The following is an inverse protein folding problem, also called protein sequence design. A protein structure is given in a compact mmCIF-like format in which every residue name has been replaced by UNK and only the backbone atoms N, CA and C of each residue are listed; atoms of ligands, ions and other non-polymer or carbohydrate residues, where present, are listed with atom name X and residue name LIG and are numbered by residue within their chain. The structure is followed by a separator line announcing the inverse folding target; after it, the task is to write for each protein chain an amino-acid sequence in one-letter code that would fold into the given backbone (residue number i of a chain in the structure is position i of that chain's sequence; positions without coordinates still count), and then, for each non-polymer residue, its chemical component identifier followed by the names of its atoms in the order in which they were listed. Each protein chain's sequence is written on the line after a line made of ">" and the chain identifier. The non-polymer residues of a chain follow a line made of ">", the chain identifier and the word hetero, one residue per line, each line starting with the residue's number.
data_IF_665449056995
#
_entry.id   IF_665449056995
#
_cell.length_a   1.000
_cell.length_b   1.000
_cell.length_c   1.000
_cell.angle_alpha   90.00
_cell.angle_beta   90.00
_cell.angle_gamma   90.00
#
_symmetry.space_group_name_H-M   'P 1'
#
loop_
_entity.id
_entity.type
_entity.pdbx_description
1 polymer ?
#
# COMPACT_ATOMS: atom_id res chain seq x y z
N UNK A 1 -43.94 5.53 -19.59
CA UNK A 1 -43.04 5.63 -18.81
C UNK A 1 -41.75 6.48 -18.46
N UNK A 2 -41.63 7.35 -18.67
CA UNK A 2 -39.69 8.05 -18.32
C UNK A 2 -40.00 7.89 -16.90
N UNK A 3 -39.05 6.77 -16.10
CA UNK A 3 -39.20 7.31 -15.14
C UNK A 3 -38.48 8.85 -14.37
N UNK A 4 -39.39 9.44 -14.14
CA UNK A 4 -38.12 10.51 -13.51
C UNK A 4 -38.02 10.96 -12.31
N UNK A 5 -36.66 10.46 -11.93
CA UNK A 5 -35.79 10.19 -11.25
C UNK A 5 -34.88 11.58 -11.11
N UNK A 6 -35.32 11.96 -9.42
CA UNK A 6 -34.80 13.25 -9.07
C UNK A 6 -33.13 12.89 -9.67
N UNK A 7 -32.42 14.01 -9.96
CA UNK A 7 -31.13 13.87 -10.13
C UNK A 7 -30.49 13.59 -9.06
N UNK A 8 -30.78 14.44 -8.10
CA UNK A 8 -30.01 14.38 -6.65
C UNK A 8 -29.75 12.83 -6.07
N UNK A 9 -31.24 12.49 -6.03
CA UNK A 9 -31.38 10.90 -5.78
C UNK A 9 -30.84 9.62 -6.30
N UNK A 10 -30.66 10.26 -7.72
CA UNK A 10 -29.98 9.15 -8.45
C UNK A 10 -28.65 9.24 -7.91
N UNK A 11 -27.68 10.47 -7.67
CA UNK A 11 -26.66 11.09 -7.46
C UNK A 11 -25.90 10.27 -6.12
N UNK A 12 -27.26 10.02 -5.51
CA UNK A 12 -26.57 9.64 -3.34
C UNK A 12 -26.93 8.25 -3.78
N UNK A 13 -27.85 7.38 -4.76
CA UNK A 13 -28.04 6.17 -4.91
C UNK A 13 -26.73 5.74 -4.99
N UNK A 14 -26.29 5.93 -6.38
CA UNK A 14 -24.89 6.10 -6.82
C UNK A 14 -23.55 6.06 -5.68
N UNK A 15 -23.42 7.26 -5.01
CA UNK A 15 -22.33 7.23 -3.77
C UNK A 15 -22.89 6.85 -2.92
N UNK A 16 -23.76 5.98 -2.70
CA UNK A 16 -23.97 4.86 -1.64
C UNK A 16 -23.31 3.61 -2.30
N UNK A 17 -24.06 2.88 -3.32
CA UNK A 17 -23.17 1.91 -4.36
C UNK A 17 -21.76 2.09 -4.00
N UNK A 18 -20.93 3.17 -4.31
CA UNK A 18 -19.71 3.38 -4.34
C UNK A 18 -19.16 3.03 -3.09
N UNK A 19 -19.70 3.87 -1.71
CA UNK A 19 -19.27 3.94 -0.99
C UNK A 19 -18.80 1.90 0.07
N UNK A 20 -19.89 1.64 -0.62
CA UNK A 20 -20.02 0.00 0.06
C UNK A 20 -19.49 -0.78 -0.96
N UNK A 21 -18.88 -0.25 -1.86
CA UNK A 21 -17.99 -1.44 -3.01
C UNK A 21 -16.14 -0.31 -2.90
N UNK A 22 -16.54 0.54 -2.32
CA UNK A 22 -14.69 0.21 -1.61
C UNK A 22 -14.60 0.37 -0.24
N UNK A 23 -15.65 -0.05 0.59
CA UNK A 23 -15.23 -0.54 1.80
C UNK A 23 -15.64 -2.13 1.67
N UNK A 24 -15.48 -2.61 0.67
CA UNK A 24 -15.46 -4.26 0.60
C UNK A 24 -14.80 -4.42 -0.62
N UNK A 25 -13.44 -3.15 -1.16
CA UNK A 25 -12.39 -3.50 -2.03
C UNK A 25 -11.40 -2.90 -1.68
N UNK A 26 -10.76 -2.96 -0.49
CA UNK A 26 -9.68 -2.34 -0.27
C UNK A 26 -8.74 -2.04 -0.96
N UNK A 27 -8.17 -2.42 -2.46
CA UNK A 27 -7.28 -2.38 -3.56
C UNK A 27 -7.94 -1.02 -4.55
N UNK A 28 -9.53 -0.90 -4.69
CA UNK A 28 -9.66 0.02 -5.28
C UNK A 28 -10.06 1.33 -4.70
N UNK A 29 -10.24 1.14 -3.48
CA UNK A 29 -10.11 2.05 -2.29
C UNK A 29 -8.38 2.85 -2.66
N UNK A 30 -7.31 2.19 -2.24
CA UNK A 30 -6.45 2.98 -2.60
C UNK A 30 -6.02 3.49 -3.60
N UNK A 31 -6.35 2.61 -4.89
CA UNK A 31 -5.98 3.30 -6.53
C UNK A 31 -7.00 4.60 -6.69
N UNK A 32 -8.05 4.69 -5.96
CA UNK A 32 -8.52 5.68 -6.36
C UNK A 32 -7.85 7.19 -5.01
N UNK A 33 -7.76 6.35 -4.03
CA UNK A 33 -7.34 7.26 -3.00
C UNK A 33 -5.76 7.94 -3.71
N UNK A 34 -5.06 7.30 -4.35
CA UNK A 34 -3.63 7.56 -4.49
C UNK A 34 -3.58 8.05 -6.11
N UNK A 35 -5.11 8.67 -6.54
CA UNK A 35 -5.31 9.26 -8.00
C UNK A 35 -5.93 10.88 -7.56
N UNK A 36 -6.15 10.65 -6.07
CA UNK A 36 -6.89 11.94 -5.57
C UNK A 36 -5.26 12.85 -4.93
N UNK A 37 -5.79 14.40 -5.16
CA UNK A 37 -4.55 15.25 -4.71
C UNK A 37 -4.42 15.33 -3.25
N UNK A 38 -5.02 14.71 -2.43
CA UNK A 38 -4.77 14.70 -1.10
C UNK A 38 -4.22 13.69 -0.21
N UNK A 39 -3.76 13.91 1.06
CA UNK A 39 -3.21 13.07 1.94
C UNK A 39 -4.14 12.23 2.49
N UNK A 40 -4.09 10.90 3.08
CA UNK A 40 -4.79 10.08 3.54
C UNK A 40 -4.09 9.61 4.83
N UNK A 41 -4.26 9.73 5.76
CA UNK A 41 -3.82 8.40 7.13
C UNK A 41 -4.22 7.62 6.77
N UNK A 42 -3.92 6.25 6.86
CA UNK A 42 -4.56 4.92 6.94
C UNK A 42 -3.76 4.20 8.41
N UNK A 43 -4.73 3.85 9.32
CA UNK A 43 -4.23 3.00 10.29
C UNK A 43 -3.33 1.69 9.66
N UNK A 44 -2.31 1.50 10.50
CA UNK A 44 -1.11 0.44 9.99
C UNK A 44 -1.40 -0.55 9.87
N UNK A 45 -2.45 -1.44 10.32
CA UNK A 45 -3.08 -2.42 10.57
C UNK A 45 -3.94 -2.83 9.08
N UNK A 46 -4.15 -2.02 8.52
CA UNK A 46 -5.17 -1.79 7.29
C UNK A 46 -4.44 -1.64 5.85
N UNK A 47 -3.14 -1.21 6.14
CA UNK A 47 -1.88 -0.83 4.98
C UNK A 47 -1.40 -2.54 4.89
N UNK A 48 -1.21 -3.07 5.55
CA UNK A 48 -0.54 -4.56 5.16
C UNK A 48 -1.18 -4.99 3.74
N UNK A 49 -1.91 -5.03 3.84
CA UNK A 49 -2.69 -6.26 3.03
C UNK A 49 -2.19 -5.03 1.50
N UNK A 50 -2.38 -3.98 1.38
CA UNK A 50 -2.75 -2.84 0.13
C UNK A 50 -1.62 -2.67 -0.36
N UNK A 51 -0.56 -1.76 0.36
CA UNK A 51 0.63 -1.40 0.18
C UNK A 51 1.95 -2.07 -0.18
N UNK A 52 2.25 -1.79 -1.40
CA UNK A 52 3.60 -2.34 -1.96
C UNK A 52 4.89 -1.67 -1.19
N UNK A 53 5.74 -2.52 -0.64
CA UNK A 53 6.52 -1.80 -0.34
C UNK A 53 7.79 -1.03 -1.48
N UNK A 54 7.78 -1.32 -2.16
CA UNK A 54 8.49 -1.14 -3.35
C UNK A 54 8.03 0.31 -3.89
N UNK A 55 6.73 0.83 -3.35
CA UNK A 55 5.83 2.20 -4.00
C UNK A 55 6.28 2.99 -2.99
N UNK A 56 6.56 2.56 -1.32
CA UNK A 56 7.00 3.18 -0.44
C UNK A 56 8.60 3.54 -0.66
N UNK A 57 9.54 2.78 -0.51
CA UNK A 57 10.81 2.93 -1.04
C UNK A 57 10.58 4.33 -2.41
N UNK A 58 10.05 3.65 -3.24
CA UNK A 58 10.28 4.80 -4.78
C UNK A 58 9.72 6.19 -4.59
N UNK A 59 8.38 6.40 -3.84
CA UNK A 59 8.02 7.09 -3.17
C UNK A 59 8.28 8.50 -2.51
N UNK A 60 9.11 7.72 -1.74
CA UNK A 60 9.84 8.31 0.05
C UNK A 60 11.30 8.69 -0.11
N UNK A 61 11.95 9.41 0.71
CA UNK A 61 13.44 9.61 0.72
C UNK A 61 13.75 8.51 1.69
N UNK A 62 14.49 8.19 1.60
CA UNK A 62 15.08 6.90 2.78
C UNK A 62 14.76 7.02 4.38
N UNK A 63 14.96 7.83 4.60
CA UNK A 63 14.59 8.08 6.14
C UNK A 63 12.85 8.13 6.21
N UNK A 64 12.35 8.90 5.20
CA UNK A 64 10.73 9.06 4.94
C UNK A 64 10.02 7.26 5.20
N UNK A 65 10.87 6.66 4.22
CA UNK A 65 10.61 4.88 3.87
C UNK A 65 10.97 4.33 5.39
N UNK A 66 12.11 4.52 5.56
CA UNK A 66 12.15 4.11 7.43
C UNK A 66 11.55 3.94 8.24
N UNK A 67 10.85 5.25 8.50
CA UNK A 67 9.78 5.63 9.57
C UNK A 67 8.55 5.28 9.22
N UNK A 68 8.08 5.36 8.14
CA UNK A 68 7.13 4.00 7.62
C UNK A 68 6.94 3.12 7.86
N UNK A 69 8.37 2.43 7.46
CA UNK A 69 8.05 0.43 7.89
C UNK A 69 8.06 0.37 9.34
N UNK A 70 8.84 1.30 10.16
CA UNK A 70 9.08 1.08 11.56
C UNK A 70 7.50 1.30 12.08
N UNK A 71 6.63 1.66 11.71
CA UNK A 71 5.24 1.98 12.14
C UNK A 71 4.37 0.39 12.13
N UNK A 72 5.00 -0.49 11.86
CA UNK A 72 4.40 -1.86 10.75
C UNK A 72 5.45 -2.69 12.17
N UNK A 73 4.37 -3.51 12.69
CA UNK A 73 4.93 -4.94 13.36
C UNK A 73 5.64 -5.95 12.94
N UNK A 74 6.77 -6.62 13.10
CA UNK A 74 7.42 -8.04 12.58
C UNK A 74 7.50 -8.41 11.48
N UNK A 75 6.37 -9.03 12.10
CA UNK A 75 5.27 -9.95 11.15
C UNK A 75 4.61 -9.47 10.00
N UNK A 76 3.94 -8.38 10.28
CA UNK A 76 3.52 -7.80 8.78
C UNK A 76 4.44 -7.22 7.77
N UNK A 77 5.78 -6.63 8.20
CA UNK A 77 7.17 -6.37 7.54
C UNK A 77 7.58 -7.79 6.55
N UNK A 78 7.42 -9.24 7.57
CA UNK A 78 7.88 -10.20 6.60
C UNK A 78 6.77 -10.63 5.49
N UNK A 79 5.50 -10.67 5.90
CA UNK A 79 4.54 -10.77 4.49
C UNK A 79 4.45 -9.71 3.73
N UNK A 80 4.57 -8.52 3.63
CA UNK A 80 4.98 -7.44 2.53
C UNK A 80 6.25 -7.94 1.97
N UNK A 81 7.52 -8.39 2.43
CA UNK A 81 8.32 -8.63 1.91
C UNK A 81 8.70 -10.39 1.30
N UNK A 82 7.96 -11.02 1.38
CA UNK A 82 7.41 -11.99 0.51
C UNK A 82 6.98 -12.15 -0.39
N UNK A 83 5.48 -11.12 -0.03
CA UNK A 83 4.63 -11.11 -1.31
C UNK A 83 5.07 -10.33 -2.81
N UNK A 84 5.99 -9.58 -2.54
CA UNK A 84 6.82 -8.86 -3.57
C UNK A 84 8.08 -9.54 -4.15
N UNK A 85 8.49 -10.88 -3.15
CA UNK A 85 9.93 -11.35 -3.45
C UNK A 85 10.93 -10.53 -3.05
N UNK A 86 10.95 -9.81 -2.07
CA UNK A 86 12.36 -8.66 -1.73
C UNK A 86 12.96 -10.24 -0.30
N UNK A 87 12.04 -10.81 0.08
CA UNK A 87 12.83 -11.97 0.99
C UNK A 87 12.00 -13.30 0.93
N UNK A 88 13.29 -14.27 1.47
CA UNK A 88 12.39 -15.87 1.77
C UNK A 88 12.53 -15.90 3.20
N UNK A 89 11.40 -16.51 3.81
CA UNK A 89 11.14 -16.83 5.11
C UNK A 89 12.99 -17.24 5.83
N UNK A 90 13.63 -18.01 5.44
CA UNK A 90 14.71 -18.15 6.00
C UNK A 90 16.09 -16.59 5.98
N UNK A 91 15.91 -15.66 5.32
CA UNK A 91 16.24 -14.81 5.08
C UNK A 91 15.88 -13.78 6.65
N UNK A 92 14.44 -13.82 6.42
CA UNK A 92 14.29 -12.86 7.29
C UNK A 92 14.27 -13.63 8.58
N UNK A 93 14.44 -15.32 8.90
CA UNK A 93 14.53 -15.75 10.58
C UNK A 93 15.48 -15.30 11.38
N UNK A 94 15.07 -14.74 12.84
CA UNK A 94 16.07 -14.02 13.45
C UNK A 94 16.27 -12.55 13.50
N UNK A 95 15.97 -12.07 12.79
CA UNK A 95 15.92 -10.70 12.16
C UNK A 95 15.57 -9.85 13.36
N UNK A 96 16.06 -8.57 13.92
CA UNK A 96 15.63 -7.87 14.70
C UNK A 96 14.77 -6.70 13.43
N UNK A 97 14.05 -5.98 14.13
CA UNK A 97 12.85 -5.08 13.42
C UNK A 97 14.01 -4.14 12.67
N UNK A 98 14.99 -3.92 13.18
CA UNK A 98 15.54 -2.54 12.45
C UNK A 98 16.35 -3.12 11.13
N UNK A 99 16.78 -4.33 12.04
CA UNK A 99 17.76 -5.71 10.15
C UNK A 99 16.80 -5.94 9.16
N UNK A 100 15.21 -6.27 9.90
CA UNK A 100 14.41 -6.59 8.59
C UNK A 100 13.85 -5.77 7.94
N UNK A 101 13.91 -4.20 8.67
CA UNK A 101 13.70 -2.98 7.36
C UNK A 101 14.73 -2.50 7.12
N UNK A 102 15.77 -2.33 7.00
CA UNK A 102 17.10 -2.68 6.10
C UNK A 102 17.33 -3.42 4.84
N UNK A 103 16.96 -4.67 5.29
CA UNK A 103 16.57 -5.89 4.37
C UNK A 103 15.71 -5.30 3.32
N UNK A 104 14.85 -5.02 3.78
CA UNK A 104 13.31 -4.51 2.90
C UNK A 104 13.80 -3.21 2.15
N UNK A 105 14.93 -2.03 2.64
CA UNK A 105 14.98 -0.92 1.88
C UNK A 105 16.11 -0.82 1.22
N UNK A 106 17.07 -2.16 1.16
CA UNK A 106 18.78 -2.47 0.39
C UNK A 106 17.65 -2.90 -0.55
N UNK A 107 16.87 -4.25 -0.21
CA UNK A 107 16.65 -5.34 -1.88
C UNK A 107 15.94 -4.69 -2.73
N UNK A 108 14.82 -3.51 -2.02
CA UNK A 108 13.45 -3.01 -2.67
C UNK A 108 14.22 -1.87 -3.58
N UNK A 109 15.69 -0.96 -2.73
CA UNK A 109 16.24 0.01 -3.63
C UNK A 109 16.55 -0.74 -5.07
N UNK A 110 17.57 -1.81 -4.69
CA UNK A 110 18.16 -2.72 -5.85
C UNK A 110 17.25 -3.25 -7.03
N UNK A 111 15.71 -3.50 -6.60
CA UNK A 111 14.96 -3.87 -7.61
C UNK A 111 14.38 -2.92 -8.23
N UNK A 112 13.93 -1.84 -7.63
CA UNK A 112 13.57 -0.42 -8.69
C UNK A 112 15.27 0.04 -9.41
N UNK A 113 16.05 0.15 -8.83
CA UNK A 113 17.12 0.56 -9.37
C UNK A 113 17.53 -0.84 -10.90
N UNK A 114 17.25 -2.04 -10.92
CA UNK A 114 17.14 -2.91 -11.95
C UNK A 114 15.81 -2.73 -12.92
N UNK A 115 15.20 -2.16 -12.62
CA UNK A 115 14.09 -2.17 -13.15
C UNK A 115 14.16 -0.88 -14.03
N UNK A 116 14.63 -0.06 -14.09
CA UNK A 116 14.89 1.41 -14.15
C UNK A 116 16.06 1.72 -14.89
N UNK A 117 17.10 0.57 -14.95
CA UNK A 117 18.28 0.57 -15.56
C UNK A 117 18.04 -0.74 -17.08
N UNK A 118 16.50 -1.35 -17.28
CA UNK A 118 16.33 -2.21 -18.17
C UNK A 118 14.91 -0.93 -19.18
N UNK A 119 14.32 0.13 -18.73
CA UNK A 119 13.82 0.69 -19.24
C UNK A 119 14.05 2.01 -20.21
#
# INVERSE_FOLDING_TARGET
>A
MTDQHDPLEVIDKFLGALRSELAANPEMTYRIIKALPVSVTFEAAEMTEIVNPLEIISQNSSEKARELFSAFKPAELKKMARRVNLASSTDMARLSLDDLIDLIMSRGSQKIAERSSIG
#
